data_IF_377638322152
#
_entry.id   IF_377638322152
#
_cell.length_a   1.000
_cell.length_b   1.000
_cell.length_c   1.000
_cell.angle_alpha   90.00
_cell.angle_beta   90.00
_cell.angle_gamma   90.00
#
_symmetry.space_group_name_H-M   'P 1'
#
loop_
_entity.id
_entity.type
_entity.pdbx_description
1 polymer ?
#
# COMPACT_ATOMS: atom_id res chain seq x y z
N UNK A 1 -10.30 61.99 -29.07
CA UNK A 1 -9.03 61.80 -28.04
C UNK A 1 -9.37 60.53 -27.98
N UNK A 2 -8.44 59.21 -28.12
CA UNK A 2 -8.53 57.72 -28.32
C UNK A 2 -8.00 57.04 -27.22
N UNK A 3 -8.15 56.70 -26.39
CA UNK A 3 -8.21 55.43 -25.55
C UNK A 3 -8.58 54.27 -25.83
N UNK A 4 -8.24 53.11 -26.94
CA UNK A 4 -8.93 51.72 -26.61
C UNK A 4 -7.83 50.99 -25.20
N UNK A 5 -8.91 50.47 -24.36
CA UNK A 5 -8.07 49.45 -23.65
C UNK A 5 -7.60 47.92 -23.70
N UNK A 6 -6.74 47.98 -24.24
CA UNK A 6 -6.26 46.26 -25.07
C UNK A 6 -6.45 45.54 -23.93
N UNK A 7 -7.00 44.49 -23.36
CA UNK A 7 -6.92 43.87 -22.27
C UNK A 7 -6.06 42.45 -22.76
N UNK A 8 -4.80 42.69 -22.09
CA UNK A 8 -3.59 40.75 -21.97
C UNK A 8 -4.29 40.58 -21.12
N UNK A 9 -5.02 39.07 -22.04
CA UNK A 9 -5.24 37.78 -21.01
C UNK A 9 -4.32 37.13 -21.29
N UNK A 10 -3.36 36.78 -20.84
CA UNK A 10 -2.84 35.75 -19.97
C UNK A 10 -3.05 34.72 -19.66
N UNK A 11 -3.16 33.94 -20.61
CA UNK A 11 -3.18 32.34 -20.48
C UNK A 11 -2.09 31.41 -20.08
N UNK A 12 -2.35 31.03 -18.96
CA UNK A 12 -0.71 30.00 -18.52
C UNK A 12 -1.22 29.10 -18.75
N UNK A 13 -0.55 28.36 -20.07
CA UNK A 13 -0.38 27.18 -20.21
C UNK A 13 0.57 26.43 -19.31
N UNK A 14 -0.01 26.14 -18.09
CA UNK A 14 0.51 24.67 -17.65
C UNK A 14 0.67 23.73 -18.21
N UNK A 15 1.84 23.27 -18.78
CA UNK A 15 1.76 22.08 -19.10
C UNK A 15 1.95 21.06 -18.10
N UNK A 16 0.89 20.51 -18.48
CA UNK A 16 0.06 19.11 -17.83
C UNK A 16 1.42 18.17 -18.64
N UNK A 17 2.35 17.48 -17.27
CA UNK A 17 3.30 16.40 -17.59
C UNK A 17 2.29 15.62 -17.99
N UNK A 18 2.26 14.88 -19.35
CA UNK A 18 1.69 14.00 -19.48
C UNK A 18 2.55 12.48 -19.05
N UNK A 19 2.65 12.32 -17.62
CA UNK A 19 2.78 10.99 -17.05
C UNK A 19 1.84 9.92 -17.86
N UNK A 20 2.97 9.08 -18.42
CA UNK A 20 3.17 7.65 -18.94
C UNK A 20 1.77 6.84 -17.75
N UNK A 21 0.59 6.95 -17.70
CA UNK A 21 -0.25 5.90 -17.13
C UNK A 21 0.47 4.57 -17.05
N UNK A 22 1.50 3.78 -17.90
CA UNK A 22 1.76 2.97 -17.97
C UNK A 22 2.86 2.86 -17.03
N UNK A 23 3.05 1.52 -16.17
CA UNK A 23 3.85 1.18 -15.35
C UNK A 23 4.37 -0.23 -16.04
N UNK A 24 5.89 -0.62 -16.41
CA UNK A 24 6.05 -1.54 -16.92
C UNK A 24 6.77 -2.07 -15.71
N UNK A 25 6.44 -3.69 -15.17
CA UNK A 25 6.73 -4.13 -14.08
C UNK A 25 7.54 -5.83 -14.85
N UNK A 26 8.94 -6.02 -13.90
CA UNK A 26 9.25 -7.76 -14.01
C UNK A 26 8.45 -8.30 -12.95
N UNK A 27 7.46 -9.47 -13.01
CA UNK A 27 6.77 -9.62 -12.21
C UNK A 27 7.22 -11.20 -11.94
N UNK A 28 7.75 -11.85 -10.34
CA UNK A 28 8.21 -13.08 -10.87
C UNK A 28 7.44 -14.39 -9.86
N UNK A 29 7.22 -15.40 -10.47
CA UNK A 29 6.15 -15.93 -9.51
C UNK A 29 7.09 -17.79 -9.67
N UNK A 30 5.97 -18.35 -8.86
CA UNK A 30 6.73 -20.14 -9.42
C UNK A 30 5.36 -20.82 -9.47
N UNK A 31 6.05 -21.56 -10.49
CA UNK A 31 4.82 -22.66 -10.95
C UNK A 31 5.37 -24.01 -10.44
N UNK A 32 4.72 -25.30 -10.17
CA UNK A 32 5.03 -26.54 -9.87
C UNK A 32 5.71 -27.11 -11.40
N UNK A 33 6.74 -27.59 -11.23
CA UNK A 33 7.44 -28.44 -12.34
C UNK A 33 7.02 -30.01 -12.87
N UNK A 34 6.16 -30.25 -13.93
CA UNK A 34 5.61 -30.70 -14.44
C UNK A 34 6.06 -32.41 -14.87
N UNK A 35 7.60 -31.72 -15.01
CA UNK A 35 8.42 -33.38 -16.09
C UNK A 35 9.44 -33.38 -14.56
N UNK A 36 10.10 -35.00 -14.60
CA UNK A 36 11.24 -35.08 -13.73
C UNK A 36 11.13 -34.46 -11.96
N UNK A 37 12.41 -34.50 -11.42
CA UNK A 37 11.88 -34.51 -9.50
C UNK A 37 11.05 -33.83 -9.39
N UNK A 38 10.21 -33.41 -8.28
CA UNK A 38 9.66 -32.76 -7.59
C UNK A 38 10.05 -31.35 -7.47
N UNK A 39 9.74 -30.32 -7.61
CA UNK A 39 10.16 -28.85 -7.72
C UNK A 39 9.84 -28.07 -8.26
N UNK A 40 9.61 -26.75 -7.83
CA UNK A 40 9.46 -24.97 -8.57
C UNK A 40 10.41 -24.85 -9.36
N UNK A 41 9.90 -24.18 -11.00
CA UNK A 41 9.96 -23.05 -11.61
C UNK A 41 9.40 -21.77 -11.48
N UNK A 42 10.78 -21.20 -11.57
CA UNK A 42 11.03 -19.64 -11.64
C UNK A 42 10.38 -19.62 -13.16
N UNK A 43 9.79 -18.31 -12.72
CA UNK A 43 9.03 -17.55 -14.28
C UNK A 43 9.20 -16.61 -13.57
N UNK A 44 10.21 -15.55 -14.70
CA UNK A 44 10.06 -13.83 -14.69
C UNK A 44 8.96 -13.48 -16.05
N UNK A 45 7.97 -12.56 -15.79
CA UNK A 45 7.16 -11.94 -16.86
C UNK A 45 7.11 -10.36 -16.81
N UNK A 46 7.04 -9.73 -17.98
CA UNK A 46 6.79 -8.38 -17.98
C UNK A 46 5.67 -8.35 -18.45
N UNK A 47 5.10 -7.39 -17.24
CA UNK A 47 3.57 -6.80 -16.93
C UNK A 47 3.64 -5.37 -17.45
N UNK A 48 2.70 -5.28 -18.09
CA UNK A 48 2.18 -3.47 -18.17
C UNK A 48 0.77 -3.56 -17.25
N UNK A 49 0.53 -1.95 -16.03
CA UNK A 49 -0.47 -1.67 -15.70
C UNK A 49 -0.40 -0.16 -15.71
N UNK A 50 -1.65 0.18 -15.41
CA UNK A 50 -1.71 1.39 -15.67
C UNK A 50 -1.78 2.06 -13.98
N UNK A 51 -1.16 2.98 -13.76
CA UNK A 51 -0.84 3.60 -12.15
C UNK A 51 -2.23 3.77 -11.52
N UNK A 52 -2.53 4.33 -12.53
CA UNK A 52 -3.94 5.39 -11.95
C UNK A 52 -4.80 3.81 -11.28
N UNK A 53 -5.07 2.89 -12.15
CA UNK A 53 -5.52 1.29 -11.87
C UNK A 53 -4.86 0.58 -10.95
N UNK A 54 -3.82 0.99 -9.93
CA UNK A 54 -3.41 0.22 -9.48
C UNK A 54 -3.03 0.96 -7.50
N UNK A 55 -3.09 -0.19 -7.07
CA UNK A 55 -2.84 0.56 -5.27
C UNK A 55 -1.65 -0.76 -4.66
N UNK A 56 -1.07 0.12 -4.09
CA UNK A 56 -0.28 -0.44 -2.64
C UNK A 56 -0.98 -0.40 -1.52
N UNK A 57 -1.03 -1.66 -0.68
CA UNK A 57 -1.82 -1.67 0.39
C UNK A 57 -0.51 -1.92 1.33
N UNK A 58 -0.14 -1.21 2.22
CA UNK A 58 0.80 -1.01 3.64
C UNK A 58 0.41 -1.59 4.62
N UNK A 59 0.39 -2.90 4.89
CA UNK A 59 -0.37 -3.92 6.32
C UNK A 59 0.65 -3.94 7.42
N UNK A 60 -0.02 -3.63 8.50
CA UNK A 60 0.70 -3.76 9.79
C UNK A 60 2.29 -3.35 10.00
N UNK A 61 2.75 -2.56 9.18
CA UNK A 61 4.15 -2.46 8.99
C UNK A 61 4.15 -0.91 10.36
N UNK A 62 4.33 -1.64 11.58
CA UNK A 62 4.04 -0.94 12.58
C UNK A 62 5.17 -0.25 12.97
N UNK A 63 5.45 0.88 13.98
CA UNK A 63 6.54 1.32 14.39
C UNK A 63 7.28 0.20 16.06
N UNK A 64 6.73 -0.59 16.37
CA UNK A 64 7.07 -1.48 17.12
C UNK A 64 6.64 -2.87 16.96
N UNK A 65 7.09 -4.06 17.63
CA UNK A 65 6.42 -5.25 17.89
C UNK A 65 7.07 -5.83 18.88
N UNK A 66 6.26 -6.54 19.95
CA UNK A 66 6.84 -7.04 21.32
C UNK A 66 8.02 -8.07 21.01
N UNK A 67 7.67 -8.83 19.81
CA UNK A 67 9.15 -9.90 19.40
C UNK A 67 10.42 -8.25 19.36
N UNK A 68 11.38 -8.34 19.74
CA UNK A 68 12.75 -7.75 19.41
C UNK A 68 13.37 -7.72 18.03
N UNK A 69 13.33 -9.04 17.49
CA UNK A 69 13.52 -9.54 16.49
C UNK A 69 12.55 -8.74 15.43
N UNK A 70 11.54 -9.32 15.84
CA UNK A 70 10.39 -8.39 14.56
C UNK A 70 10.37 -6.97 14.14
N UNK A 71 10.86 -6.19 15.28
CA UNK A 71 11.24 -4.73 15.55
C UNK A 71 12.55 -4.58 14.67
N UNK A 72 13.48 -5.11 14.85
CA UNK A 72 14.71 -5.06 14.03
C UNK A 72 14.72 -5.15 12.70
N UNK A 73 13.78 -6.38 12.24
CA UNK A 73 13.09 -6.38 10.63
C UNK A 73 12.73 -5.52 10.38
N UNK A 74 11.85 -4.93 10.75
CA UNK A 74 10.96 -4.05 10.55
C UNK A 74 11.70 -2.43 10.17
N UNK A 75 12.62 -2.20 11.19
CA UNK A 75 13.61 -1.15 11.33
C UNK A 75 14.17 -0.96 10.13
N UNK A 76 14.76 -2.14 9.64
CA UNK A 76 15.57 -1.93 7.97
C UNK A 76 15.23 -2.04 7.20
N UNK A 77 13.51 -2.49 7.01
CA UNK A 77 12.64 -3.00 5.99
C UNK A 77 11.94 -1.60 5.66
N UNK A 78 11.86 -0.50 6.12
CA UNK A 78 10.60 0.25 6.42
C UNK A 78 11.34 1.62 5.82
N UNK A 79 12.53 2.04 5.55
CA UNK A 79 13.12 2.93 4.68
C UNK A 79 13.05 2.66 3.23
N UNK A 80 13.60 1.04 2.86
CA UNK A 80 13.29 0.43 1.65
C UNK A 80 12.26 0.45 1.29
N UNK A 81 11.47 -0.18 2.02
CA UNK A 81 10.09 0.23 1.14
C UNK A 81 9.15 1.80 1.16
N UNK A 82 10.13 2.67 2.16
CA UNK A 82 9.47 3.98 1.65
C UNK A 82 9.69 4.38 0.34
N UNK A 83 11.16 3.90 0.34
CA UNK A 83 11.67 4.39 -1.50
C UNK A 83 10.85 3.93 -2.44
N UNK A 84 10.64 2.81 -2.47
CA UNK A 84 9.53 1.82 -3.30
C UNK A 84 8.18 2.80 -3.56
N UNK A 85 7.37 3.07 -2.01
CA UNK A 85 5.94 3.98 -2.09
C UNK A 85 6.49 5.41 -2.12
N UNK A 86 7.11 5.77 -2.33
CA UNK A 86 7.40 7.67 -2.71
C UNK A 86 7.57 7.41 -4.60
N UNK A 87 8.28 6.31 -5.19
CA UNK A 87 8.31 6.08 -6.55
C UNK A 87 6.79 5.80 -6.97
N UNK A 88 6.39 4.82 -6.44
CA UNK A 88 4.62 4.34 -6.56
C UNK A 88 4.26 5.50 -7.02
N UNK A 89 3.97 6.30 -5.87
CA UNK A 89 2.61 7.93 -5.86
C UNK A 89 3.52 8.64 -6.98
N UNK A 90 4.35 8.80 -6.97
CA UNK A 90 5.24 9.95 -7.67
C UNK A 90 4.70 9.45 -9.77
N UNK A 91 4.15 8.24 -9.61
CA UNK A 91 3.65 7.87 -10.56
C UNK A 91 2.52 7.74 -11.42
N UNK A 92 1.59 8.00 -9.70
CA UNK A 92 0.07 7.98 -10.05
C UNK A 92 -0.58 6.67 -8.92
N UNK A 93 0.35 6.10 -8.50
CA UNK A 93 -0.42 4.69 -7.62
C UNK A 93 -0.79 5.15 -6.44
N UNK A 94 -2.01 4.29 -6.44
CA UNK A 94 -2.87 5.21 -4.92
C UNK A 94 -1.75 4.15 -3.92
N UNK A 95 -1.98 4.77 -3.12
CA UNK A 95 -1.19 4.17 -1.56
C UNK A 95 -2.09 4.18 -0.34
N UNK A 96 -2.55 3.21 0.03
CA UNK A 96 -3.24 2.63 1.16
C UNK A 96 -2.42 2.28 2.59
N UNK A 97 -2.54 2.97 3.80
CA UNK A 97 -1.89 2.45 4.52
C UNK A 97 -2.99 2.17 5.57
N UNK A 98 -2.72 0.59 6.05
CA UNK A 98 -3.49 -0.29 6.77
C UNK A 98 -2.96 -0.33 8.34
N UNK A 99 -2.41 0.34 9.05
CA UNK A 99 -1.93 -0.12 10.52
C UNK A 99 -2.88 -0.16 11.09
N UNK A 100 -3.19 -1.79 11.37
CA UNK A 100 -4.38 -2.17 12.74
C UNK A 100 -4.25 -2.01 13.85
N UNK A 101 -5.20 -1.57 14.75
CA UNK A 101 -5.24 -1.74 15.82
C UNK A 101 -4.53 -0.14 16.64
N UNK A 102 -3.90 1.03 15.16
CA UNK A 102 -3.46 1.68 15.64
C UNK A 102 -4.54 3.31 15.43
N UNK A 103 -5.75 3.25 15.17
CA UNK A 103 -6.84 4.03 14.24
C UNK A 103 -6.33 5.48 14.80
N UNK A 104 -7.00 5.67 16.16
CA UNK A 104 -6.83 6.30 16.88
C UNK A 104 -5.65 7.47 17.07
N UNK A 105 -4.36 7.09 16.82
CA UNK A 105 -4.00 8.00 16.20
C UNK A 105 -3.49 8.80 14.91
N UNK A 106 -4.53 8.26 13.98
CA UNK A 106 -4.77 8.79 12.74
C UNK A 106 -6.04 9.92 12.36
N UNK A 107 -7.19 9.59 13.27
CA UNK A 107 -8.27 10.23 13.32
C UNK A 107 -8.45 11.61 12.99
N UNK A 108 -7.33 12.06 13.13
CA UNK A 108 -7.09 13.40 12.48
C UNK A 108 -6.81 13.97 11.21
N UNK A 109 -6.14 12.93 10.37
CA UNK A 109 -4.86 12.97 9.56
C UNK A 109 -5.44 12.80 8.17
N UNK A 110 -4.96 13.86 7.07
CA UNK A 110 -6.17 14.06 5.93
C UNK A 110 -6.24 12.90 5.56
N UNK A 111 -5.50 12.13 5.08
CA UNK A 111 -5.06 10.34 4.46
C UNK A 111 -6.39 9.55 5.22
N UNK A 112 -6.59 9.98 6.40
CA UNK A 112 -7.83 9.09 7.19
C UNK A 112 -9.18 9.60 6.86
N UNK A 113 -9.25 10.58 6.31
CA UNK A 113 -10.47 11.70 5.72
C UNK A 113 -10.78 11.56 4.74
N UNK A 114 -9.62 11.49 4.11
CA UNK A 114 -9.60 10.54 2.19
C UNK A 114 -10.07 9.42 2.64
N UNK A 115 -10.13 8.52 3.37
CA UNK A 115 -10.62 6.96 3.05
C UNK A 115 -11.84 7.00 3.64
N UNK A 116 -11.81 7.68 4.37
CA UNK A 116 -13.88 8.01 4.98
C UNK A 116 -14.86 8.61 4.48
N UNK A 117 -14.47 9.48 3.35
CA UNK A 117 -14.92 10.45 1.77
C UNK A 117 -15.17 9.33 1.15
N UNK A 118 -14.55 7.99 0.47
CA UNK A 118 -15.17 6.89 -0.09
C UNK A 118 -16.48 7.07 -0.54
N UNK A 119 -16.74 6.91 -1.40
CA UNK A 119 -18.27 6.17 -1.67
C UNK A 119 -18.31 5.01 -1.10
N UNK A 120 -19.45 4.54 -0.15
CA UNK A 120 -19.50 3.29 0.50
C UNK A 120 -20.15 2.49 -1.43
N UNK A 121 -19.13 0.98 -1.36
CA UNK A 121 -20.10 0.55 -2.86
C UNK A 121 -20.07 -1.36 -1.37
N UNK A 122 -21.56 -2.16 -2.00
CA UNK A 122 -21.27 -3.34 -1.68
C UNK A 122 -20.01 -4.31 -2.22
N UNK A 123 -19.35 -4.62 -1.15
CA UNK A 123 -18.23 -5.65 -2.06
C UNK A 123 -18.37 -6.95 -2.43
N UNK A 124 -17.94 -7.65 -3.37
CA UNK A 124 -18.87 -8.66 -3.95
C UNK A 124 -18.51 -9.76 -2.29
N UNK A 125 -19.34 -11.22 -2.68
CA UNK A 125 -19.61 -12.01 -1.73
C UNK A 125 -18.19 -13.05 -1.29
N UNK A 126 -17.56 -12.95 -0.19
CA UNK A 126 -15.98 -13.59 0.14
C UNK A 126 -15.72 -14.85 -1.04
N UNK A 127 -15.18 -14.81 -1.59
CA UNK A 127 -14.98 -16.28 -2.00
C UNK A 127 -14.20 -17.39 -1.26
N UNK A 128 -14.97 -18.76 -1.40
CA UNK A 128 -14.48 -19.32 -0.47
C UNK A 128 -12.95 -20.34 -0.65
N UNK A 129 -11.83 -20.07 0.01
CA UNK A 129 -10.52 -20.39 0.00
C UNK A 129 -10.58 -21.27 1.18
N UNK A 130 -9.06 -22.35 0.89
CA UNK A 130 -8.44 -23.23 1.58
C UNK A 130 -7.65 -22.21 2.79
N UNK A 131 -7.61 -22.33 3.83
CA UNK A 131 -7.11 -21.55 4.90
C UNK A 131 -5.54 -23.04 5.18
N UNK A 132 -4.78 -22.96 4.48
CA UNK A 132 -3.80 -24.61 5.27
C UNK A 132 -3.05 -23.84 6.41
N UNK A 133 -2.47 -24.83 7.24
CA UNK A 133 -1.84 -24.90 8.01
C UNK A 133 -0.36 -23.67 7.73
N UNK A 134 0.32 -22.84 8.60
CA UNK A 134 1.09 -22.51 8.05
C UNK A 134 2.44 -23.11 7.85
N UNK A 135 3.33 -22.95 6.94
CA UNK A 135 4.51 -23.64 6.48
C UNK A 135 5.57 -23.77 8.10
N UNK A 136 5.04 -23.12 8.82
CA UNK A 136 6.21 -23.35 10.11
C UNK A 136 5.31 -22.95 11.38
N UNK A 137 5.79 -23.45 12.42
CA UNK A 137 4.90 -23.39 13.63
C UNK A 137 5.26 -22.03 14.38
N UNK A 138 4.28 -21.32 14.50
CA UNK A 138 4.19 -20.15 14.97
C UNK A 138 3.30 -19.70 16.08
N UNK A 139 2.87 -21.25 16.70
CA UNK A 139 2.01 -21.43 18.04
C UNK A 139 2.44 -20.40 19.07
N UNK A 140 3.65 -19.61 19.41
CA UNK A 140 4.62 -18.76 20.31
C UNK A 140 4.41 -17.10 19.97
N UNK A 141 2.63 -17.21 18.57
CA UNK A 141 2.94 -15.81 18.23
C UNK A 141 4.02 -15.84 17.09
N UNK A 142 4.93 -16.12 16.80
CA UNK A 142 6.38 -15.64 15.70
C UNK A 142 7.41 -15.16 16.25
N UNK A 143 8.03 -15.03 17.59
CA UNK A 143 8.76 -15.13 17.95
C UNK A 143 10.27 -15.17 17.97
N UNK A 144 11.33 -14.91 17.37
CA UNK A 144 12.16 -15.19 16.83
C UNK A 144 13.53 -14.83 17.78
N UNK A 145 12.98 -14.34 18.25
CA UNK A 145 14.11 -13.84 19.93
C UNK A 145 14.34 -14.30 21.29
N UNK A 146 12.52 -15.15 21.58
CA UNK A 146 12.80 -15.38 22.91
C UNK A 146 11.53 -15.32 23.61
N UNK A 147 10.88 -14.09 23.31
CA UNK A 147 10.03 -13.55 24.21
C UNK A 147 8.72 -15.05 24.37
N UNK A 148 7.95 -14.82 25.09
CA UNK A 148 7.33 -16.02 25.65
C UNK A 148 5.75 -15.43 25.68
N UNK A 149 5.98 -13.78 25.93
CA UNK A 149 4.51 -12.74 26.23
C UNK A 149 4.33 -12.03 25.36
N UNK A 150 3.17 -12.01 24.57
CA UNK A 150 2.83 -10.56 23.71
C UNK A 150 2.31 -9.78 24.96
N UNK A 151 2.34 -8.64 23.93
CA UNK A 151 2.14 -7.27 24.40
C UNK A 151 1.84 -6.20 23.33
N UNK A 152 0.51 -5.42 23.02
CA UNK A 152 1.01 -4.00 22.39
C UNK A 152 1.88 -3.18 23.12
N UNK A 153 2.50 -3.64 21.82
CA UNK A 153 3.58 -2.42 21.56
C UNK A 153 3.97 -1.38 20.84
N UNK A 154 2.99 -1.34 19.60
CA UNK A 154 2.97 -0.52 18.83
C UNK A 154 1.69 0.52 18.93
N UNK A 155 2.25 1.84 18.29
CA UNK A 155 0.97 3.13 18.70
C UNK A 155 1.00 3.49 16.94
N UNK A 156 1.28 3.05 16.21
CA UNK A 156 1.28 3.43 14.65
C UNK A 156 2.01 2.65 13.66
N UNK A 157 2.21 3.13 12.57
CA UNK A 157 2.85 3.09 11.13
C UNK A 157 4.47 3.08 11.32
N UNK A 158 4.93 2.43 11.07
CA UNK A 158 6.73 2.79 10.94
C UNK A 158 6.59 4.48 10.64
N UNK A 159 7.17 5.60 11.03
CA UNK A 159 7.58 6.69 11.29
C UNK A 159 8.85 6.92 9.95
N UNK A 160 9.67 5.69 9.47
CA UNK A 160 10.40 5.72 7.71
C UNK A 160 9.57 6.08 6.76
N UNK A 161 8.27 4.93 7.42
CA UNK A 161 7.33 5.21 6.01
C UNK A 161 6.28 6.52 5.92
N UNK A 162 6.30 7.43 5.41
CA UNK A 162 6.38 8.65 5.07
C UNK A 162 4.43 8.58 4.11
N UNK A 163 3.38 9.01 5.21
CA UNK A 163 2.32 8.96 4.73
C UNK A 163 1.67 10.53 4.04
N UNK A 164 1.77 10.91 2.94
CA UNK A 164 0.99 11.54 2.22
C UNK A 164 -0.24 12.46 2.67
N UNK A 165 -0.57 13.74 2.34
CA UNK A 165 -2.30 13.85 2.55
C UNK A 165 -2.78 13.24 1.59
N UNK A 166 -2.59 13.05 0.56
CA UNK A 166 -3.12 12.73 -0.46
C UNK A 166 -3.31 10.96 -0.76
N UNK A 167 -2.72 10.24 0.35
CA UNK A 167 -2.75 8.87 0.49
C UNK A 167 -4.32 8.64 1.22
N UNK A 168 -3.85 7.49 1.63
CA UNK A 168 -5.09 6.58 2.49
C UNK A 168 -4.81 6.22 3.61
N UNK A 169 -5.91 5.93 4.60
CA UNK A 169 -5.44 5.41 5.93
C UNK A 169 -6.74 4.49 6.12
N UNK A 170 -7.02 3.33 6.53
CA UNK A 170 -7.28 2.43 6.91
C UNK A 170 -7.36 1.32 7.33
N UNK A 171 -7.58 0.52 8.32
CA UNK A 171 -7.69 -0.89 8.46
C UNK A 171 -9.30 -1.68 8.37
N UNK A 172 -10.07 -0.81 7.84
CA UNK A 172 -11.30 -1.50 7.65
C UNK A 172 -11.42 -1.97 6.24
N UNK A 173 -12.00 -3.25 5.80
CA UNK A 173 -11.67 -3.65 4.59
C UNK A 173 -13.23 -3.27 3.91
N UNK A 174 -13.54 -3.12 4.21
CA UNK A 174 -14.91 -2.40 3.30
C UNK A 174 -14.59 -0.65 3.03
N UNK A 175 -14.09 -0.06 3.74
CA UNK A 175 -13.66 1.45 3.46
C UNK A 175 -12.77 1.26 2.00
N UNK A 176 -11.47 0.21 2.74
CA UNK A 176 -10.40 -0.26 1.59
C UNK A 176 -11.01 -0.68 0.15
N UNK A 177 -11.75 -1.51 0.16
CA UNK A 177 -12.75 -1.72 -0.59
C UNK A 177 -13.50 -0.28 -1.57
N UNK A 178 -13.87 0.51 -0.62
CA UNK A 178 -14.32 1.42 -1.41
C UNK A 178 -13.47 2.42 -2.14
N UNK A 179 -12.12 2.57 -1.81
CA UNK A 179 -11.18 3.02 -2.05
C UNK A 179 -10.51 2.85 -3.38
N UNK A 180 -10.40 1.12 -3.64
CA UNK A 180 -10.40 0.49 -4.77
C UNK A 180 -11.41 0.69 -5.83
N UNK A 181 -12.47 0.27 -5.21
CA UNK A 181 -13.65 0.32 -6.36
C UNK A 181 -13.66 2.17 -7.46
N UNK A 182 -13.46 3.65 -6.70
CA UNK A 182 -13.32 4.48 -6.87
C UNK A 182 -12.31 4.52 -7.87
N UNK A 183 -11.39 3.73 -7.83
CA UNK A 183 -10.03 4.15 -8.48
C UNK A 183 -10.15 3.00 -9.67
N UNK A 184 -11.30 2.28 -10.04
CA UNK A 184 -11.11 1.24 -10.77
C UNK A 184 -10.50 0.25 -10.48
N UNK A 185 -10.33 -0.40 -8.94
CA UNK A 185 -9.04 -1.27 -9.29
C UNK A 185 -10.27 -2.66 -8.56
#
# INVERSE_FOLDING_TARGET
MLISAVQVVLIALTTAETHSDAINLSIHYQVPRTVGRNGWLIVDKEVTWKASETAIIIVDMWDKHWSWGATERVNIMAPRMNFVIKSARAKGITIIHAPSDTMDFYKYHPARMNAMSAPPVTPPEPKPHDDPPQPVDSSDGGSDTGETESYKAWHRQHPAIEIDDKDYISDNGQEVYNILSQKNI
#
